data_IF_582522011025
#
_entry.id   IF_582522011025
#
_cell.length_a   1.000
_cell.length_b   1.000
_cell.length_c   1.000
_cell.angle_alpha   90.00
_cell.angle_beta   90.00
_cell.angle_gamma   90.00
#
_symmetry.space_group_name_H-M   'P 1'
#
loop_
_entity.id
_entity.type
_entity.pdbx_description
1 polymer ?
#
# COMPACT_ATOMS: atom_id res chain seq x y z
N UNK A 1 -25.98 -18.43 7.09
CA UNK A 1 -25.11 -16.98 6.97
C UNK A 1 -24.17 -16.73 6.39
N UNK A 2 -24.51 -16.40 5.29
CA UNK A 2 -23.10 -15.69 4.06
C UNK A 2 -21.84 -14.74 4.93
N UNK A 3 -21.12 -14.69 4.75
CA UNK A 3 -19.61 -14.46 4.89
C UNK A 3 -19.86 -13.31 3.94
N UNK A 4 -20.25 -12.10 4.34
CA UNK A 4 -20.27 -10.71 4.01
C UNK A 4 -18.25 -10.38 3.72
N UNK A 5 -18.32 -11.73 1.93
CA UNK A 5 -16.77 -11.16 1.18
C UNK A 5 -15.97 -10.06 1.36
N UNK A 6 -15.34 -9.45 2.16
CA UNK A 6 -14.92 -8.23 2.62
C UNK A 6 -14.17 -7.23 1.40
N UNK A 7 -14.52 -6.38 0.68
CA UNK A 7 -14.21 -6.04 -0.41
C UNK A 7 -12.81 -4.93 -0.33
N UNK A 8 -11.88 -5.30 0.88
CA UNK A 8 -10.62 -4.87 1.16
C UNK A 8 -10.04 -6.07 2.16
N UNK A 9 -8.65 -5.75 2.28
CA UNK A 9 -8.03 -6.95 2.92
C UNK A 9 -7.76 -6.43 4.42
N UNK A 10 -7.46 -7.44 5.37
CA UNK A 10 -7.50 -7.06 6.62
C UNK A 10 -6.01 -7.69 6.86
N UNK A 11 -5.05 -6.75 7.83
CA UNK A 11 -3.70 -7.01 7.70
C UNK A 11 -3.57 -7.73 9.25
N UNK A 12 -2.24 -8.62 9.32
CA UNK A 12 -2.24 -9.80 10.27
C UNK A 12 -0.74 -9.36 10.84
N UNK A 13 -0.35 -9.86 11.92
CA UNK A 13 1.11 -9.71 12.50
C UNK A 13 1.35 -11.05 11.86
N UNK A 14 3.17 -11.28 12.19
CA UNK A 14 3.47 -12.92 11.94
C UNK A 14 4.89 -12.82 12.22
N UNK A 15 5.11 -13.86 12.59
CA UNK A 15 6.81 -14.17 13.34
C UNK A 15 7.78 -14.80 11.97
N UNK A 16 8.50 -13.79 11.38
CA UNK A 16 9.39 -14.54 10.38
C UNK A 16 10.25 -15.94 11.21
N UNK A 17 9.43 -17.30 10.61
CA UNK A 17 10.47 -17.77 11.13
C UNK A 17 11.01 -18.78 9.62
N UNK A 18 12.34 -19.42 9.84
CA UNK A 18 13.34 -20.31 8.92
C UNK A 18 12.47 -21.48 8.84
N UNK A 19 12.92 -22.27 8.20
CA UNK A 19 12.42 -23.73 8.32
C UNK A 19 13.13 -24.57 9.49
N UNK A 20 14.76 -24.37 10.14
CA UNK A 20 15.30 -24.42 10.70
C UNK A 20 15.36 -23.30 12.17
N UNK A 21 14.69 -23.62 13.05
CA UNK A 21 15.01 -22.76 14.39
C UNK A 21 15.95 -22.50 14.72
N UNK A 22 16.99 -21.56 14.99
CA UNK A 22 18.45 -21.61 15.65
C UNK A 22 18.05 -21.17 17.31
N UNK A 23 18.49 -22.06 18.25
CA UNK A 23 18.26 -22.00 19.63
C UNK A 23 18.99 -20.72 19.90
N UNK A 24 18.16 -19.96 21.05
CA UNK A 24 18.27 -18.47 21.44
C UNK A 24 17.97 -17.44 20.52
N UNK A 25 17.69 -18.01 19.35
CA UNK A 25 17.76 -16.19 18.23
C UNK A 25 16.08 -15.82 18.59
N UNK A 26 16.04 -14.59 17.89
CA UNK A 26 15.14 -14.05 18.15
C UNK A 26 14.77 -13.81 16.48
N UNK A 27 13.27 -13.52 15.86
CA UNK A 27 12.57 -13.18 14.63
C UNK A 27 12.10 -12.30 14.60
N UNK A 28 12.42 -11.21 13.48
CA UNK A 28 11.55 -10.40 13.49
C UNK A 28 9.94 -10.77 13.13
N UNK A 29 9.38 -9.86 13.81
CA UNK A 29 7.51 -9.77 13.48
C UNK A 29 7.05 -9.02 12.56
N UNK A 30 6.54 -8.97 11.49
CA UNK A 30 6.36 -8.53 10.27
C UNK A 30 5.07 -8.43 10.05
N UNK A 31 4.55 -7.20 9.21
CA UNK A 31 2.81 -6.90 9.11
C UNK A 31 2.54 -7.80 7.48
N UNK A 32 1.44 -8.46 7.30
CA UNK A 32 1.00 -9.19 6.29
C UNK A 32 -0.41 -8.95 5.99
N UNK A 33 -0.22 -8.37 4.40
CA UNK A 33 -1.83 -8.34 3.77
C UNK A 33 -1.55 -9.49 3.14
N UNK A 34 -2.56 -10.25 2.92
CA UNK A 34 -3.06 -10.94 1.22
C UNK A 34 -4.54 -10.67 0.77
N UNK A 35 -4.22 -10.33 -0.43
CA UNK A 35 -5.41 -9.86 -1.33
C UNK A 35 -4.81 -9.79 -2.79
N UNK A 36 -6.06 -10.30 -3.55
CA UNK A 36 -6.09 -10.59 -4.91
C UNK A 36 -5.18 -11.81 -5.34
N UNK A 37 -4.38 -12.69 -4.83
CA UNK A 37 -3.11 -13.90 -5.12
C UNK A 37 -1.94 -13.24 -4.69
N UNK A 38 -1.88 -11.69 -4.12
CA UNK A 38 -0.67 -11.32 -3.64
C UNK A 38 -0.31 -11.16 -2.08
N UNK A 39 0.75 -11.60 -1.51
CA UNK A 39 1.07 -11.05 -0.32
C UNK A 39 2.15 -9.86 -0.68
N UNK A 40 1.84 -8.67 0.11
CA UNK A 40 2.38 -7.62 1.19
C UNK A 40 3.10 -7.73 2.25
N UNK A 41 4.54 -7.80 2.41
CA UNK A 41 4.82 -7.48 3.57
C UNK A 41 5.41 -6.64 3.99
N UNK A 42 5.62 -5.94 5.33
CA UNK A 42 6.75 -5.09 5.84
C UNK A 42 7.52 -6.02 7.17
N UNK A 43 8.29 -5.54 7.22
CA UNK A 43 9.19 -6.13 8.80
C UNK A 43 9.25 -5.09 9.45
N UNK A 44 8.96 -5.07 10.92
CA UNK A 44 8.73 -4.60 11.95
C UNK A 44 10.11 -4.34 13.05
N UNK A 45 10.82 -3.26 13.34
CA UNK A 45 11.48 -3.02 14.57
C UNK A 45 11.80 -4.09 15.59
N UNK A 46 10.94 -4.81 15.29
CA UNK A 46 10.04 -5.77 16.98
C UNK A 46 10.68 -7.16 16.58
N UNK A 47 11.15 -8.06 17.30
CA UNK A 47 11.86 -9.14 17.14
C UNK A 47 11.69 -9.92 18.68
N UNK A 48 11.33 -11.33 18.33
CA UNK A 48 10.64 -12.07 19.70
C UNK A 48 11.41 -13.30 19.26
N UNK A 49 11.63 -14.12 20.55
CA UNK A 49 11.48 -15.33 20.14
C UNK A 49 10.47 -16.35 19.85
N UNK A 50 10.49 -17.65 18.96
CA UNK A 50 9.28 -18.09 18.29
C UNK A 50 8.60 -18.59 19.62
N UNK A 51 8.88 -19.26 20.84
CA UNK A 51 8.06 -19.54 22.16
C UNK A 51 7.68 -18.36 23.07
N UNK A 52 7.71 -17.48 22.53
CA UNK A 52 7.08 -15.72 23.02
C UNK A 52 6.32 -15.31 22.13
N UNK A 53 5.84 -15.79 21.25
CA UNK A 53 4.70 -15.75 19.70
C UNK A 53 3.46 -16.66 19.88
N UNK A 54 2.48 -15.77 20.39
CA UNK A 54 1.07 -16.32 19.69
C UNK A 54 0.15 -16.10 18.39
N UNK A 55 0.49 -16.50 17.15
CA UNK A 55 -0.35 -16.37 15.92
C UNK A 55 -2.12 -16.27 16.21
N UNK A 56 -2.80 -16.84 16.99
CA UNK A 56 -3.66 -16.80 17.23
C UNK A 56 -4.26 -15.75 18.17
N UNK A 57 -3.34 -15.39 18.59
CA UNK A 57 -3.72 -14.04 19.68
C UNK A 57 -4.08 -12.71 19.48
N UNK A 58 -5.50 -12.03 20.22
CA UNK A 58 -5.41 -10.94 19.12
C UNK A 58 -6.73 -11.32 18.28
N UNK A 59 -7.31 -12.38 18.69
CA UNK A 59 -8.58 -12.83 17.50
C UNK A 59 -7.82 -13.23 16.31
N UNK A 60 -6.71 -13.47 16.84
CA UNK A 60 -6.05 -13.77 15.01
C UNK A 60 -5.25 -13.29 14.57
N UNK A 61 -4.76 -11.80 15.12
CA UNK A 61 -4.20 -10.66 14.64
C UNK A 61 -2.47 -11.41 14.71
N UNK A 62 -2.30 -11.82 15.67
CA UNK A 62 -0.85 -12.29 16.41
C UNK A 62 -0.52 -11.24 17.31
N UNK A 63 0.16 -11.40 18.46
CA UNK A 63 0.95 -11.00 19.59
C UNK A 63 1.61 -11.67 20.24
N UNK A 64 2.26 -10.96 21.20
CA UNK A 64 3.59 -11.19 21.88
C UNK A 64 3.21 -11.97 23.38
N UNK A 65 3.28 -13.22 23.60
CA UNK A 65 3.00 -13.80 25.05
C UNK A 65 3.90 -12.66 26.04
N UNK A 66 2.97 -13.28 27.74
CA UNK A 66 3.34 -12.63 28.51
C UNK A 66 4.88 -13.15 28.96
N UNK A 67 5.99 -12.16 28.84
CA UNK A 67 7.16 -12.53 28.89
C UNK A 67 8.14 -11.57 29.87
N UNK A 68 9.25 -12.16 30.67
CA UNK A 68 9.94 -11.09 31.37
C UNK A 68 11.04 -10.73 30.52
N UNK A 69 11.43 -11.30 29.38
CA UNK A 69 12.39 -10.79 28.51
C UNK A 69 12.08 -9.52 27.82
N UNK A 70 10.96 -8.93 27.83
CA UNK A 70 10.43 -8.09 26.80
C UNK A 70 9.30 -7.77 27.82
N UNK A 71 9.43 -5.85 27.03
CA UNK A 71 8.06 -5.20 27.35
C UNK A 71 6.94 -5.52 26.89
N UNK A 72 6.26 -6.79 26.50
CA UNK A 72 5.49 -7.17 25.59
C UNK A 72 4.26 -6.19 25.39
N UNK A 73 3.80 -5.46 26.45
CA UNK A 73 2.19 -4.86 26.91
C UNK A 73 3.11 -3.59 25.94
N UNK A 74 3.93 -3.03 25.65
CA UNK A 74 4.38 -1.88 25.39
C UNK A 74 4.44 -2.49 23.76
N UNK A 75 5.20 -3.26 23.37
CA UNK A 75 5.48 -4.17 21.74
C UNK A 75 3.78 -4.24 21.38
N UNK A 76 3.27 -4.95 22.07
CA UNK A 76 1.73 -5.87 21.57
C UNK A 76 0.99 -4.05 21.01
N UNK A 77 0.92 -3.10 21.80
CA UNK A 77 0.05 -1.77 21.66
C UNK A 77 0.74 -1.07 20.60
N UNK A 78 1.91 -1.05 20.46
CA UNK A 78 2.82 -0.72 19.24
C UNK A 78 2.38 -1.20 17.98
N UNK A 79 2.60 -2.76 17.87
CA UNK A 79 2.57 -3.40 16.90
C UNK A 79 0.78 -3.36 16.46
N UNK A 80 0.04 -3.61 16.97
CA UNK A 80 -1.40 -3.63 16.89
C UNK A 80 -2.06 -1.97 16.08
N UNK A 81 -1.36 -1.09 16.87
CA UNK A 81 -1.56 0.48 16.55
C UNK A 81 -1.10 0.88 15.17
N UNK A 82 -0.35 0.59 15.05
CA UNK A 82 0.53 0.27 13.64
C UNK A 82 -0.39 -0.11 12.35
N UNK A 83 -0.39 -1.55 13.03
CA UNK A 83 -1.64 -2.00 11.85
C UNK A 83 -2.88 -1.38 11.99
N UNK A 84 -3.61 -1.41 13.02
CA UNK A 84 -4.47 -0.60 12.60
C UNK A 84 -4.80 0.56 11.96
N UNK A 85 -3.91 1.55 12.40
CA UNK A 85 -3.76 2.83 11.58
C UNK A 85 -3.52 2.74 9.75
N UNK A 86 -2.99 0.91 9.66
CA UNK A 86 -2.86 0.77 7.81
C UNK A 86 -3.93 0.46 7.38
N UNK A 87 -4.55 -0.81 8.48
CA UNK A 87 -6.09 -0.87 7.84
C UNK A 87 -7.27 0.27 7.97
N UNK A 88 -7.34 1.72 8.61
CA UNK A 88 -7.84 2.51 8.65
C UNK A 88 -7.93 3.29 7.27
N UNK A 89 -6.39 3.67 6.94
CA UNK A 89 -5.92 3.93 5.83
C UNK A 89 -6.53 3.26 4.45
N UNK A 90 -6.37 1.85 4.51
CA UNK A 90 -7.15 1.11 3.50
C UNK A 90 -8.30 0.99 3.34
N UNK A 91 -9.19 1.37 4.87
CA UNK A 91 -10.25 1.65 4.63
C UNK A 91 -10.95 2.60 3.84
N UNK A 92 -10.15 3.93 3.84
CA UNK A 92 -10.63 5.76 4.33
C UNK A 92 -10.66 5.54 2.72
N UNK A 93 -9.11 5.08 1.76
CA UNK A 93 -9.01 4.59 0.41
C UNK A 93 -10.18 4.00 -0.14
N UNK A 94 -10.31 2.91 0.30
CA UNK A 94 -11.48 1.88 -0.07
C UNK A 94 -12.68 3.04 -0.39
N UNK A 95 -13.27 3.39 1.01
CA UNK A 95 -14.53 4.02 0.65
C UNK A 95 -14.67 5.25 -0.18
N UNK A 96 -13.33 5.87 -0.36
CA UNK A 96 -13.19 6.92 -1.44
C UNK A 96 -13.16 6.83 -2.93
N UNK A 97 -12.49 5.34 -3.40
CA UNK A 97 -12.08 4.55 -4.70
C UNK A 97 -12.76 3.72 -5.15
N UNK A 98 -13.12 3.51 -4.37
CA UNK A 98 -14.16 1.80 -4.50
C UNK A 98 -13.74 0.59 -4.70
N UNK A 99 -12.05 0.30 -4.34
CA UNK A 99 -11.58 -0.34 -5.05
C UNK A 99 -10.23 -0.41 -4.14
N UNK A 100 -9.41 -1.55 -4.07
CA UNK A 100 -8.03 -1.32 -3.17
C UNK A 100 -7.52 -2.21 -4.15
N UNK A 101 -6.00 -2.32 -4.83
CA UNK A 101 -4.83 -2.79 -5.38
C UNK A 101 -3.72 -3.01 -4.64
N UNK A 102 -2.86 -3.89 -4.54
CA UNK A 102 -1.75 -4.33 -4.14
C UNK A 102 -0.73 -3.08 -3.64
N UNK A 103 -0.14 -2.58 -5.18
CA UNK A 103 0.53 -0.99 -4.93
C UNK A 103 -0.16 0.16 -3.70
N UNK A 104 -1.43 -0.33 -3.55
CA UNK A 104 -1.94 1.06 -2.33
C UNK A 104 -1.61 0.35 -1.32
N UNK A 105 -1.78 -0.90 -1.22
CA UNK A 105 -1.39 -1.13 0.35
C UNK A 105 0.11 -1.55 0.11
N UNK A 106 1.06 -1.15 -0.40
CA UNK A 106 2.74 -1.69 -0.30
C UNK A 106 2.78 0.62 0.01
N UNK A 107 2.04 0.81 -0.90
CA UNK A 107 2.04 2.27 -0.57
C UNK A 107 2.12 2.85 1.37
N UNK A 108 1.26 1.88 1.44
CA UNK A 108 0.56 2.34 3.50
C UNK A 108 1.40 1.89 3.86
N UNK A 109 1.89 0.46 3.44
CA UNK A 109 3.00 -0.59 4.10
C UNK A 109 4.43 0.71 4.13
N UNK A 110 4.77 1.09 3.31
CA UNK A 110 6.06 2.10 3.13
C UNK A 110 5.84 3.29 3.69
N UNK A 111 4.69 3.87 4.03
CA UNK A 111 4.49 5.64 4.10
C UNK A 111 4.93 6.14 2.65
N UNK A 112 5.08 5.36 1.80
CA UNK A 112 5.29 6.47 0.74
C UNK A 112 4.28 6.37 -0.44
N UNK A 113 3.29 7.37 -0.04
CA UNK A 113 2.39 8.27 -0.91
C UNK A 113 2.90 8.48 -2.10
N UNK A 114 3.50 8.43 -2.97
CA UNK A 114 4.00 8.43 -3.88
C UNK A 114 3.90 7.67 -5.08
N UNK A 115 3.60 6.30 -4.50
CA UNK A 115 3.48 5.71 -5.41
C UNK A 115 1.03 5.30 -5.66
N UNK A 116 0.82 6.28 -4.78
CA UNK A 116 -0.72 6.78 -5.07
C UNK A 116 -1.04 7.95 -5.87
N UNK A 117 -0.16 8.56 -6.19
CA UNK A 117 -0.12 9.61 -7.03
C UNK A 117 -0.44 8.90 -8.48
N UNK A 118 -1.51 9.27 -9.25
CA UNK A 118 -1.60 8.99 -10.39
C UNK A 118 -0.29 9.19 -11.00
N UNK A 119 -0.37 8.17 -12.08
CA UNK A 119 0.92 8.80 -13.49
C UNK A 119 0.47 10.26 -14.20
N UNK A 120 0.49 11.15 -13.21
CA UNK A 120 0.79 12.24 -13.76
C UNK A 120 1.03 12.93 -14.99
N UNK A 121 2.30 11.96 -15.62
CA UNK A 121 2.65 12.33 -16.36
C UNK A 121 2.04 11.70 -17.67
N UNK A 122 1.93 10.01 -17.98
CA UNK A 122 1.24 9.36 -18.90
C UNK A 122 -0.03 9.76 -19.54
N UNK A 123 -1.02 10.57 -18.17
CA UNK A 123 -2.25 10.68 -18.21
C UNK A 123 -2.26 12.42 -19.32
N UNK A 124 -1.82 13.43 -18.53
CA UNK A 124 -1.60 14.47 -19.24
C UNK A 124 -1.05 14.28 -20.69
N UNK A 125 -0.14 13.47 -21.02
CA UNK A 125 0.29 13.13 -22.57
C UNK A 125 -0.74 12.39 -23.35
N UNK A 126 -1.43 11.77 -22.96
CA UNK A 126 -2.44 11.42 -23.73
C UNK A 126 -3.41 12.27 -23.78
N UNK A 127 -3.89 13.13 -22.54
CA UNK A 127 -5.15 13.98 -22.58
C UNK A 127 -4.59 15.25 -23.51
N UNK A 128 -3.40 15.58 -23.26
CA UNK A 128 -2.87 16.62 -24.95
C UNK A 128 -3.21 16.12 -26.09
N UNK A 129 -2.52 14.91 -26.59
CA UNK A 129 -2.43 14.16 -27.54
C UNK A 129 -3.94 14.23 -28.04
N UNK A 130 -4.95 13.99 -27.43
CA UNK A 130 -6.38 13.56 -27.43
C UNK A 130 -6.78 15.09 -27.75
N UNK A 131 -6.77 16.41 -26.99
CA UNK A 131 -6.60 17.67 -27.62
C UNK A 131 -6.71 18.02 -28.99
N UNK A 132 -4.72 17.89 -29.10
CA UNK A 132 -4.39 18.15 -30.76
C UNK A 132 -5.57 17.32 -31.74
N UNK A 133 -5.46 16.37 -31.47
CA UNK A 133 -6.09 15.17 -32.57
C UNK A 133 -8.05 16.30 -32.78
N UNK A 134 -8.64 16.07 -31.58
CA UNK A 134 -9.58 17.14 -31.68
C UNK A 134 -9.74 18.32 -32.24
N UNK A 135 -8.82 19.14 -32.03
CA UNK A 135 -8.22 20.61 -32.79
C UNK A 135 -8.49 20.39 -34.14
N UNK A 136 -7.41 19.45 -34.69
CA UNK A 136 -7.13 19.23 -36.06
C UNK A 136 -8.59 18.45 -36.78
N UNK A 137 -9.73 17.95 -35.89
CA UNK A 137 -11.03 17.90 -36.81
C UNK A 137 -11.90 18.56 -36.76
N UNK A 138 -11.85 20.01 -36.33
CA UNK A 138 -12.37 21.33 -36.46
C UNK A 138 -12.15 22.14 -37.84
N UNK A 139 -12.61 22.18 -38.84
CA UNK A 139 -12.20 22.87 -40.01
C UNK A 139 -12.42 24.61 -39.87
N UNK A 140 -11.01 24.65 -39.74
CA UNK A 140 -10.77 25.74 -38.82
C UNK A 140 -10.00 27.06 -39.96
N UNK A 141 -10.15 27.66 -39.79
CA UNK A 141 -9.86 29.54 -40.12
C UNK A 141 -8.69 29.55 -38.99
N UNK A 142 -7.15 29.41 -39.50
CA UNK A 142 -5.84 29.81 -38.86
C UNK A 142 -5.04 29.31 -37.46
N UNK A 143 -6.38 29.22 -36.46
CA UNK A 143 -6.16 29.73 -34.80
C UNK A 143 -5.35 27.92 -34.48
N UNK A 144 -6.05 26.66 -34.99
CA UNK A 144 -5.22 25.69 -34.40
C UNK A 144 -4.02 25.45 -35.39
N UNK A 145 -3.14 26.07 -35.99
CA UNK A 145 -1.71 26.23 -36.29
C UNK A 145 -1.08 27.04 -35.08
N UNK A 146 -1.79 27.84 -34.87
CA UNK A 146 -0.84 28.45 -33.46
C UNK A 146 -0.69 27.78 -32.57
N UNK A 147 -2.24 26.83 -32.07
CA UNK A 147 -2.31 26.54 -30.77
C UNK A 147 -0.73 25.39 -30.91
N UNK A 148 -1.17 24.51 -31.88
CA UNK A 148 -0.09 23.13 -31.86
C UNK A 148 1.29 22.99 -32.03
N UNK A 149 1.79 24.94 -32.42
CA UNK A 149 3.15 25.51 -32.58
C UNK A 149 3.24 26.02 -30.65
N UNK A 150 2.38 26.33 -30.03
CA UNK A 150 2.89 26.71 -28.32
C UNK A 150 2.67 25.16 -27.63
N UNK A 151 1.43 24.72 -28.00
CA UNK A 151 1.66 22.89 -27.10
C UNK A 151 2.95 22.29 -27.50
N UNK A 152 3.32 22.38 -28.79
CA UNK A 152 4.66 21.63 -29.25
C UNK A 152 6.07 22.13 -28.25
N UNK A 153 6.54 23.47 -28.33
CA UNK A 153 7.11 24.36 -27.29
C UNK A 153 7.35 24.08 -25.50
N UNK A 154 5.95 24.02 -25.13
CA UNK A 154 5.91 23.98 -23.99
C UNK A 154 6.28 22.45 -23.14
N UNK A 155 5.99 21.31 -24.53
CA UNK A 155 6.13 19.89 -23.94
C UNK A 155 8.07 19.86 -24.30
N UNK A 156 8.72 20.47 -25.15
CA UNK A 156 9.96 20.39 -25.08
C UNK A 156 10.67 21.40 -24.03
N UNK A 157 10.36 22.04 -23.46
CA UNK A 157 10.70 22.95 -22.57
C UNK A 157 10.57 22.29 -21.00
N UNK A 158 10.21 21.09 -20.75
CA UNK A 158 9.51 20.47 -19.43
C UNK A 158 10.61 18.65 -19.63
N UNK A 159 11.29 18.94 -20.14
CA UNK A 159 12.47 17.80 -20.38
C UNK A 159 14.16 18.49 -19.95
#
# INVERSE_FOLDING_TARGET
MGRTSRNYPKGKLKLRTPKELQSGKRYPVYIEYNWQADSMRKTTEVSVFPKDWNAKGFGGIGEIRATTDLEYKYYNTLLHKRLADIDAKIVQYYEKNGHVTGDVICAFLEDNYELLRPDSGKDFVEFAKGLVTHAQQIPADGVAREMDTKLERTCRNAF
#
